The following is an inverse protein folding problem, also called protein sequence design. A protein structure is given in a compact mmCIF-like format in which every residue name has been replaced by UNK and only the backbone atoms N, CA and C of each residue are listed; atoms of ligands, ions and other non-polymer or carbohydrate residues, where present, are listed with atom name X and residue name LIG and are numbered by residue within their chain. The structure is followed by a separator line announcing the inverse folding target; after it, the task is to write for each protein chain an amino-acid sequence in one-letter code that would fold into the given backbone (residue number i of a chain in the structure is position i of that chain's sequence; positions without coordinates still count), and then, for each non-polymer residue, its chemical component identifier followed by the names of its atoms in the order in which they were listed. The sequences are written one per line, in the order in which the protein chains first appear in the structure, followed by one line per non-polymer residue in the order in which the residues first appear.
data_IF_986322621935
#
_entry.id   IF_986322621935
#
_cell.length_a   1.000
_cell.length_b   1.000
_cell.length_c   1.000
_cell.angle_alpha   90.00
_cell.angle_beta   90.00
_cell.angle_gamma   90.00
#
_symmetry.space_group_name_H-M   'P 1'
#
loop_
_entity.id
_entity.type
_entity.pdbx_description
1 polymer ?
#
# COMPACT_ATOMS: atom_id res chain seq x y z
N UNK A 1 13.80 14.69 -5.82
CA UNK A 1 12.57 14.41 -4.87
C UNK A 1 12.44 12.92 -4.22
N UNK A 2 12.23 11.43 -5.36
CA UNK A 2 12.36 10.92 -4.78
C UNK A 2 13.85 10.41 -3.08
N UNK A 3 15.03 10.87 -3.78
CA UNK A 3 15.94 10.63 -2.81
C UNK A 3 16.31 11.58 -1.67
N UNK A 4 15.25 13.10 -1.89
CA UNK A 4 15.18 13.72 -0.51
C UNK A 4 14.34 12.80 0.23
N UNK A 5 13.10 12.39 -0.16
CA UNK A 5 11.85 11.87 0.73
C UNK A 5 12.20 10.67 1.51
N UNK A 6 13.45 9.96 0.95
CA UNK A 6 13.65 8.90 2.11
C UNK A 6 14.87 9.21 3.04
N UNK A 7 15.09 10.58 2.94
CA UNK A 7 16.23 11.13 3.80
C UNK A 7 15.81 12.06 4.92
N UNK A 8 14.26 12.38 4.86
CA UNK A 8 13.51 13.24 5.72
C UNK A 8 12.67 12.42 7.03
N UNK A 9 13.33 12.52 8.08
CA UNK A 9 12.11 11.51 8.99
C UNK A 9 10.78 12.60 9.62
N UNK A 10 10.63 13.68 9.55
CA UNK A 10 9.54 14.23 9.48
C UNK A 10 8.21 14.04 8.28
N UNK A 11 7.51 13.42 8.89
CA UNK A 11 6.07 12.51 8.19
C UNK A 11 5.67 13.94 7.09
N UNK A 12 5.11 14.84 7.52
CA UNK A 12 4.70 15.68 7.15
C UNK A 12 5.62 16.80 5.76
N UNK A 13 7.08 16.87 6.06
CA UNK A 13 7.80 17.24 4.95
C UNK A 13 8.04 16.34 3.94
N UNK A 14 7.95 14.90 4.21
CA UNK A 14 8.01 13.25 3.42
C UNK A 14 6.77 13.65 2.54
N UNK A 15 6.23 13.39 2.96
CA UNK A 15 4.41 14.01 2.05
C UNK A 15 4.65 14.68 1.22
N UNK A 16 5.07 16.07 1.47
CA UNK A 16 5.09 17.04 0.58
C UNK A 16 5.79 16.54 -0.65
N UNK A 17 6.69 16.28 -0.31
CA UNK A 17 8.14 15.79 -1.10
C UNK A 17 7.50 14.65 -2.26
N UNK A 18 6.33 14.00 -1.77
CA UNK A 18 5.99 12.50 -2.28
C UNK A 18 5.04 13.00 -3.09
N UNK A 19 4.17 14.10 -3.04
CA UNK A 19 2.82 14.58 -3.30
C UNK A 19 3.48 15.66 -5.18
N UNK A 20 4.78 16.15 -4.72
CA UNK A 20 5.25 16.92 -5.50
C UNK A 20 5.54 16.23 -7.14
N UNK A 21 6.12 15.64 -6.51
CA UNK A 21 6.71 13.44 -7.44
C UNK A 21 6.12 13.01 -8.24
N UNK A 22 4.28 12.75 -7.67
CA UNK A 22 3.15 12.39 -8.33
C UNK A 22 2.68 13.50 -9.45
N UNK A 23 2.50 14.69 -9.03
CA UNK A 23 2.50 15.84 -9.47
C UNK A 23 3.22 15.65 -10.61
N UNK A 24 4.67 16.08 -11.23
CA UNK A 24 5.23 15.64 -11.82
C UNK A 24 5.02 14.07 -13.07
N UNK A 25 5.26 13.62 -12.03
CA UNK A 25 4.91 11.85 -12.94
C UNK A 25 4.00 11.73 -13.67
N UNK A 26 2.29 12.39 -12.95
CA UNK A 26 1.17 12.37 -13.66
C UNK A 26 1.18 13.27 -15.19
N UNK A 27 1.63 14.82 -15.18
CA UNK A 27 1.99 15.44 -15.46
C UNK A 27 2.60 15.13 -17.02
N UNK A 28 3.65 14.63 -17.29
CA UNK A 28 4.33 13.37 -18.06
C UNK A 28 3.82 12.54 -18.16
N UNK A 29 2.80 12.16 -17.77
CA UNK A 29 1.68 10.60 -18.19
C UNK A 29 2.66 9.65 -18.60
N UNK A 30 3.74 8.96 -18.09
CA UNK A 30 4.29 7.90 -18.39
C UNK A 30 4.23 6.71 -17.70
N UNK A 31 2.35 6.75 -17.19
CA UNK A 31 1.52 5.76 -16.64
C UNK A 31 0.78 6.40 -16.32
N UNK A 32 -0.58 5.44 -16.75
CA UNK A 32 -2.03 6.09 -16.85
C UNK A 32 -2.61 5.27 -15.75
N UNK A 33 -3.25 5.92 -14.52
CA UNK A 33 -3.33 4.79 -13.33
C UNK A 33 -4.88 4.60 -13.79
N UNK A 34 -5.41 3.48 -13.96
CA UNK A 34 -6.73 2.78 -14.35
C UNK A 34 -7.41 2.43 -12.82
N UNK A 35 -7.30 2.21 -11.57
CA UNK A 35 -7.76 1.58 -11.02
C UNK A 35 -7.05 1.22 -9.42
N UNK A 36 -7.19 1.38 -8.38
CA UNK A 36 -6.50 0.59 -6.95
C UNK A 36 -7.39 -0.59 -7.17
N UNK A 37 -6.35 -1.56 -6.69
CA UNK A 37 -7.50 -3.01 -6.63
C UNK A 37 -7.48 -3.16 -5.30
N UNK A 38 -8.98 -3.59 -5.05
CA UNK A 38 -8.91 -4.49 -3.98
C UNK A 38 -7.77 -5.67 -3.99
N UNK A 39 -7.94 -5.91 -2.63
CA UNK A 39 -7.01 -7.04 -2.00
C UNK A 39 -8.08 -7.82 -1.31
N UNK A 40 -9.02 -8.87 -2.58
CA UNK A 40 -9.80 -9.89 -1.83
C UNK A 40 -9.22 -11.13 -1.83
N UNK A 41 -9.77 -11.60 -0.40
CA UNK A 41 -9.06 -13.04 -0.06
C UNK A 41 -10.40 -13.75 -0.12
N UNK A 42 -10.18 -15.00 -0.38
CA UNK A 42 -11.91 -15.75 0.12
C UNK A 42 -11.14 -17.28 1.02
N UNK A 43 -11.26 -17.51 1.74
CA UNK A 43 -11.25 -18.30 2.70
C UNK A 43 -12.57 -19.47 3.61
N UNK A 44 -12.31 -20.27 3.83
CA UNK A 44 -13.63 -21.51 3.97
C UNK A 44 -13.75 -21.15 5.98
N UNK A 45 -15.10 -20.98 5.95
CA UNK A 45 -15.67 -20.83 7.16
C UNK A 45 -15.12 -21.22 8.67
N UNK A 46 -14.20 -22.17 8.70
CA UNK A 46 -13.68 -22.69 9.59
C UNK A 46 -12.28 -22.13 10.01
N UNK A 47 -11.86 -21.62 8.74
CA UNK A 47 -10.62 -20.76 9.16
C UNK A 47 -10.99 -19.32 10.21
N UNK A 48 -10.88 -19.35 10.99
CA UNK A 48 -10.81 -18.21 12.21
C UNK A 48 -9.52 -17.56 12.50
N UNK A 49 -9.43 -16.29 13.37
CA UNK A 49 -8.75 -14.72 12.93
C UNK A 49 -8.01 -14.55 12.24
N UNK A 50 -7.93 -15.05 10.46
CA UNK A 50 -7.74 -14.40 9.62
C UNK A 50 -7.98 -13.17 9.25
N UNK A 51 -7.29 -12.07 9.30
CA UNK A 51 -7.39 -10.55 8.87
C UNK A 51 -6.48 -9.98 7.38
N UNK A 52 -7.37 -9.62 6.86
CA UNK A 52 -6.19 -9.16 5.59
C UNK A 52 -5.88 -7.57 6.07
N UNK A 53 -3.90 -8.02 5.10
CA UNK A 53 -3.40 -6.75 5.65
C UNK A 53 -3.38 -5.69 4.27
N UNK A 54 -3.34 -4.46 4.05
CA UNK A 54 -3.07 -3.83 2.40
C UNK A 54 -1.94 -4.12 2.10
N UNK A 55 -1.18 -4.60 2.24
CA UNK A 55 0.18 -4.81 1.77
C UNK A 55 0.51 -5.88 1.01
N UNK A 56 -0.79 -6.68 1.28
CA UNK A 56 -0.96 -7.94 -0.27
C UNK A 56 -0.21 -9.06 0.60
N UNK A 57 0.71 -9.02 2.10
CA UNK A 57 1.16 -10.35 2.45
C UNK A 57 0.20 -11.48 2.99
N UNK A 58 0.32 -12.05 3.19
CA UNK A 58 -0.77 -13.17 3.97
C UNK A 58 -0.29 -13.34 5.18
N UNK A 59 -0.93 -13.24 6.29
CA UNK A 59 -0.24 -13.89 7.41
C UNK A 59 -1.19 -14.48 8.37
N UNK A 60 -0.68 -15.77 8.67
CA UNK A 60 -1.20 -17.24 9.69
C UNK A 60 -1.01 -16.67 10.69
N UNK A 61 -0.60 -16.03 11.53
CA UNK A 61 -0.13 -15.54 12.81
C UNK A 61 -1.67 -15.84 13.40
N UNK A 62 -2.08 -15.90 14.48
CA UNK A 62 -3.13 -16.11 15.53
C UNK A 62 -4.43 -16.57 14.31
N UNK A 63 -4.24 -17.26 13.29
CA UNK A 63 -5.31 -18.02 12.97
C UNK A 63 -5.10 -19.13 13.18
N UNK A 64 -6.47 -20.07 13.33
CA UNK A 64 -6.41 -21.20 13.91
C UNK A 64 -7.97 -22.16 12.91
N UNK A 65 -7.81 -23.40 12.86
CA UNK A 65 -8.62 -24.21 12.42
C UNK A 65 -9.43 -25.01 13.16
N UNK A 66 -11.27 -24.90 13.00
CA UNK A 66 -11.63 -25.19 13.53
C UNK A 66 -12.02 -26.99 13.22
#
# INVERSE_FOLDING_TARGET
LLNRAREVSDQGERAKLYREAIEKIGARRNIIYLYHANYIVAYPKNLKGYKAVPDGLIRIKAVSWN
#
